data_IF_292299145328
#
_entry.id   IF_292299145328
#
_cell.length_a   1.000
_cell.length_b   1.000
_cell.length_c   1.000
_cell.angle_alpha   90.00
_cell.angle_beta   90.00
_cell.angle_gamma   90.00
#
_symmetry.space_group_name_H-M   'P 1'
#
loop_
_entity.id
_entity.type
_entity.pdbx_description
1 polymer ?
#
# COMPACT_ATOMS: atom_id res chain seq x y z
N UNK A 1 10.08 -26.67 1.94
CA UNK A 1 8.94 -26.50 2.91
C UNK A 1 8.26 -25.18 2.32
N UNK A 2 7.08 -25.30 0.89
CA UNK A 2 6.49 -23.89 0.59
C UNK A 2 6.19 -23.23 1.32
N UNK A 3 6.09 -21.50 1.40
CA UNK A 3 5.77 -20.31 1.23
C UNK A 3 4.33 -20.19 1.04
N UNK A 4 3.65 -21.00 1.31
CA UNK A 4 1.90 -20.13 1.06
C UNK A 4 1.86 -19.40 1.73
N UNK A 5 2.18 -17.44 1.76
CA UNK A 5 1.38 -16.71 1.87
C UNK A 5 0.04 -16.75 1.57
N UNK A 6 -0.59 -17.26 2.22
CA UNK A 6 -2.30 -17.34 2.43
C UNK A 6 -2.47 -15.67 1.84
N UNK A 7 -2.95 -15.93 0.38
CA UNK A 7 -3.52 -14.50 -0.23
C UNK A 7 -5.16 -14.46 0.35
N UNK A 8 -5.34 -13.57 1.22
CA UNK A 8 -6.86 -14.05 1.55
C UNK A 8 -7.57 -13.85 0.86
N UNK A 9 -8.81 -14.66 0.57
CA UNK A 9 -9.61 -14.81 -0.42
C UNK A 9 -10.76 -13.95 0.11
N UNK A 10 -10.63 -13.45 -1.64
CA UNK A 10 -11.73 -11.98 -1.28
C UNK A 10 -12.88 -12.57 -1.01
N UNK A 11 -13.11 -12.20 0.17
CA UNK A 11 -14.68 -12.41 0.81
C UNK A 11 -15.68 -11.51 -0.19
N UNK A 12 -16.90 -12.16 -0.28
CA UNK A 12 -18.37 -12.42 -1.08
C UNK A 12 -19.01 -11.38 -0.38
N UNK A 13 -18.58 -11.11 1.17
CA UNK A 13 -19.03 -10.53 1.93
C UNK A 13 -19.93 -8.90 1.88
N UNK A 14 -20.63 -8.58 1.93
CA UNK A 14 -21.40 -7.36 2.19
C UNK A 14 -21.05 -6.52 3.44
N UNK A 15 -20.28 -6.69 4.07
CA UNK A 15 -19.57 -6.16 5.29
C UNK A 15 -19.02 -4.71 4.72
N UNK A 16 -19.33 -3.48 5.83
CA UNK A 16 -18.89 -2.78 5.59
C UNK A 16 -17.40 -2.26 5.66
N UNK A 17 -16.48 -3.33 6.29
CA UNK A 17 -15.23 -3.26 6.54
C UNK A 17 -14.63 -4.61 5.27
N UNK A 18 -15.46 -4.47 4.11
CA UNK A 18 -15.14 -5.35 2.70
C UNK A 18 -14.51 -4.30 1.93
N UNK A 19 -13.23 -4.29 1.68
CA UNK A 19 -12.79 -3.23 0.46
C UNK A 19 -13.78 -3.62 -0.81
N UNK A 20 -13.63 -4.79 -0.93
CA UNK A 20 -14.28 -5.55 -2.42
C UNK A 20 -16.11 -5.89 -1.94
N UNK A 21 -16.41 -5.55 -1.37
CA UNK A 21 -18.11 -5.07 -1.50
C UNK A 21 -18.90 -4.67 -2.16
N UNK A 22 -19.40 -5.89 -2.88
CA UNK A 22 -20.75 -5.54 -3.94
C UNK A 22 -21.56 -4.65 -3.85
N UNK A 23 -21.70 -3.64 -4.34
CA UNK A 23 -22.73 -1.95 -3.47
C UNK A 23 -23.27 -2.26 -4.98
N UNK A 24 -24.65 -2.89 -4.82
CA UNK A 24 -25.63 -2.89 -6.06
C UNK A 24 -26.12 -1.27 -5.79
N UNK A 25 -26.22 -0.63 -7.27
CA UNK A 25 -26.68 0.53 -7.31
C UNK A 25 -25.80 1.55 -7.74
N UNK A 26 -26.25 2.98 -8.85
CA UNK A 26 -25.42 3.76 -8.60
C UNK A 26 -25.06 4.52 -7.52
N UNK A 27 -24.01 3.92 -6.60
CA UNK A 27 -23.85 5.12 -6.11
C UNK A 27 -21.91 5.12 -6.05
N UNK A 28 -22.31 5.24 -7.37
CA UNK A 28 -20.71 6.25 -7.24
C UNK A 28 -21.22 7.34 -6.95
N UNK A 29 -21.22 7.59 -5.89
CA UNK A 29 -20.99 8.88 -5.03
C UNK A 29 -22.36 9.93 -5.71
N UNK A 30 -23.58 9.70 -4.82
CA UNK A 30 -24.52 10.68 -4.04
C UNK A 30 -25.00 10.30 -3.41
N UNK A 31 -24.98 10.72 -1.49
CA UNK A 31 -25.40 10.10 -0.36
C UNK A 31 -24.45 9.73 0.45
N UNK A 32 -24.32 10.31 1.57
CA UNK A 32 -23.36 10.19 2.75
C UNK A 32 -23.60 8.83 3.67
N UNK A 33 -23.75 7.81 2.62
CA UNK A 33 -23.84 6.49 3.82
C UNK A 33 -23.23 5.48 3.91
N UNK A 34 -22.12 5.22 2.21
CA UNK A 34 -21.55 4.56 2.09
C UNK A 34 -19.77 4.80 2.16
N UNK A 35 -19.07 4.03 2.62
CA UNK A 35 -17.19 4.58 3.22
C UNK A 35 -16.58 3.73 1.03
N UNK A 36 -15.51 4.55 0.55
CA UNK A 36 -15.12 3.96 -0.38
C UNK A 36 -14.01 3.32 -0.10
N UNK A 37 -13.56 2.45 -1.45
CA UNK A 37 -13.01 1.37 -0.87
C UNK A 37 -11.43 1.96 -0.54
N UNK A 38 -10.93 2.70 -0.65
CA UNK A 38 -9.75 3.42 -0.47
C UNK A 38 -9.73 4.01 1.56
N UNK A 39 -10.69 4.04 1.46
CA UNK A 39 -11.66 4.71 3.21
C UNK A 39 -11.08 3.34 3.97
N UNK A 40 -12.38 2.06 3.65
CA UNK A 40 -12.11 0.79 4.24
C UNK A 40 -10.74 0.38 4.08
N UNK A 41 -10.13 0.50 2.81
CA UNK A 41 -8.39 0.33 3.75
C UNK A 41 -7.76 0.71 4.46
N UNK A 42 -7.88 2.26 4.16
CA UNK A 42 -7.41 2.56 5.62
C UNK A 42 -7.18 2.49 7.08
N UNK A 43 -8.87 2.63 6.89
CA UNK A 43 -9.78 2.05 8.25
C UNK A 43 -9.05 0.25 9.22
N UNK A 44 -8.80 -0.24 7.74
CA UNK A 44 -8.78 -2.01 8.29
C UNK A 44 -7.37 -1.81 8.55
N UNK A 45 -5.80 -1.15 8.14
CA UNK A 45 -4.82 -0.62 8.46
C UNK A 45 -4.62 -0.38 9.90
N UNK A 46 -5.27 1.10 10.62
CA UNK A 46 -5.25 0.85 11.77
C UNK A 46 -6.19 -0.25 12.68
N UNK A 47 -7.23 -0.81 12.13
CA UNK A 47 -7.90 -2.13 13.37
C UNK A 47 -6.96 -3.01 12.75
N UNK A 48 -6.07 -3.41 11.92
CA UNK A 48 -5.21 -4.54 12.05
C UNK A 48 -4.61 -4.35 13.05
N UNK A 49 -4.21 -5.72 13.93
CA UNK A 49 -3.45 -6.34 15.36
C UNK A 49 -2.06 -5.70 15.15
N UNK A 50 -0.84 -4.83 15.15
CA UNK A 50 0.05 -5.31 14.83
C UNK A 50 0.82 -6.60 15.17
N UNK A 51 1.86 -6.57 14.00
CA UNK A 51 2.44 -7.95 14.11
C UNK A 51 2.92 -8.26 15.24
N UNK A 52 3.40 -9.41 15.47
CA UNK A 52 4.49 -9.73 16.93
C UNK A 52 5.51 -9.33 16.68
N UNK A 53 6.38 -9.41 18.00
CA UNK A 53 8.11 -8.03 17.75
C UNK A 53 8.77 -8.77 16.62
N UNK A 54 8.98 -10.50 17.01
CA UNK A 54 9.75 -11.16 16.30
C UNK A 54 9.75 -10.72 14.77
N UNK A 55 8.18 -11.11 14.54
CA UNK A 55 8.38 -10.47 12.87
C UNK A 55 8.32 -8.75 12.45
N UNK A 56 8.36 -8.19 13.10
CA UNK A 56 8.61 -6.31 13.51
C UNK A 56 9.91 -6.08 13.51
N UNK A 57 10.89 -7.01 13.85
CA UNK A 57 12.36 -7.16 13.59
C UNK A 57 12.74 -7.98 12.89
N UNK A 58 12.12 -8.56 11.91
CA UNK A 58 12.50 -9.11 10.45
C UNK A 58 13.11 -8.26 9.57
N UNK A 59 14.93 -8.62 9.45
CA UNK A 59 15.42 -7.46 8.49
C UNK A 59 14.81 -9.04 7.22
N UNK A 60 15.06 -8.24 5.78
CA UNK A 60 15.39 -8.98 4.54
C UNK A 60 16.51 -9.40 4.41
N UNK A 61 16.80 -10.68 4.00
CA UNK A 61 17.93 -11.71 3.80
C UNK A 61 18.69 -11.10 2.83
N UNK A 62 18.12 -10.05 1.66
CA UNK A 62 18.63 -9.79 0.67
C UNK A 62 19.85 -8.48 0.76
N UNK A 63 20.54 -8.45 -0.23
CA UNK A 63 21.64 -7.58 -0.10
C UNK A 63 21.43 -6.41 -0.37
N UNK A 64 22.03 -5.51 0.33
CA UNK A 64 21.33 -4.40 0.55
C UNK A 64 22.45 -3.27 -0.33
N UNK A 65 23.57 -3.87 -1.13
CA UNK A 65 24.38 -3.27 -1.85
C UNK A 65 24.27 -1.94 -2.96
N UNK A 66 24.50 -1.13 -3.00
CA UNK A 66 24.33 -0.18 -4.15
C UNK A 66 25.51 0.15 -4.67
N UNK A 67 25.27 -0.03 -6.54
CA UNK A 67 26.41 -0.43 -7.02
C UNK A 67 26.97 0.93 -7.28
N UNK A 68 28.71 1.26 -7.40
CA UNK A 68 29.15 2.16 -7.63
C UNK A 68 28.89 2.56 -9.25
N UNK A 69 28.22 4.25 -9.43
CA UNK A 69 28.19 4.52 -10.48
C UNK A 69 28.31 5.73 -10.50
N UNK A 70 29.28 6.37 -11.49
CA UNK A 70 29.53 7.76 -11.82
C UNK A 70 28.33 8.56 -12.12
N UNK A 71 27.40 8.25 -12.33
CA UNK A 71 26.20 9.07 -12.77
C UNK A 71 25.30 9.68 -10.72
N UNK A 72 25.92 9.17 -9.73
CA UNK A 72 25.56 9.29 -8.61
C UNK A 72 26.22 10.88 -7.95
N UNK A 73 27.19 11.33 -8.42
CA UNK A 73 28.44 12.64 -8.44
C UNK A 73 27.85 13.54 -8.87
N UNK A 74 26.86 13.48 -10.25
CA UNK A 74 26.83 14.71 -11.28
C UNK A 74 25.61 15.50 -11.25
N UNK A 75 25.47 16.59 -11.51
CA UNK A 75 24.49 17.51 -11.34
C UNK A 75 23.24 16.30 -11.56
N UNK A 76 22.00 16.84 -11.10
CA UNK A 76 21.23 15.67 -11.68
C UNK A 76 19.96 16.88 -12.53
N UNK A 77 19.66 18.13 -11.70
CA UNK A 77 18.82 18.94 -12.62
C UNK A 77 19.96 20.62 -12.30
N UNK A 78 19.88 20.95 -13.58
CA UNK A 78 20.77 22.43 -13.79
C UNK A 78 19.79 22.87 -14.17
N UNK A 79 19.73 24.40 -13.97
CA UNK A 79 18.90 25.89 -14.31
C UNK A 79 19.52 26.93 -15.51
N UNK A 80 19.39 27.13 -16.21
CA UNK A 80 20.30 28.20 -16.84
C UNK A 80 19.79 29.41 -16.04
N UNK A 81 20.92 30.05 -15.94
CA UNK A 81 20.76 32.20 -15.81
C UNK A 81 19.49 32.88 -16.34
N UNK A 82 19.79 32.35 -17.81
CA UNK A 82 17.97 32.93 -18.56
C UNK A 82 16.84 32.46 -17.93
N UNK A 83 17.29 31.60 -17.68
CA UNK A 83 15.66 30.84 -17.51
C UNK A 83 15.27 30.91 -15.75
N UNK A 84 16.16 31.49 -14.56
CA UNK A 84 16.20 32.61 -13.76
C UNK A 84 15.31 34.07 -13.76
#
# INVERSE_FOLDING_TARGET
>A
KSLHGKFKKQSKSNAATNPDRNIKGNTSGTGNSMRTKSTIKRLNMYNQRMPSLKQLHKRPTEQARVDPNRKWFGNVRTIDQKAL
#
